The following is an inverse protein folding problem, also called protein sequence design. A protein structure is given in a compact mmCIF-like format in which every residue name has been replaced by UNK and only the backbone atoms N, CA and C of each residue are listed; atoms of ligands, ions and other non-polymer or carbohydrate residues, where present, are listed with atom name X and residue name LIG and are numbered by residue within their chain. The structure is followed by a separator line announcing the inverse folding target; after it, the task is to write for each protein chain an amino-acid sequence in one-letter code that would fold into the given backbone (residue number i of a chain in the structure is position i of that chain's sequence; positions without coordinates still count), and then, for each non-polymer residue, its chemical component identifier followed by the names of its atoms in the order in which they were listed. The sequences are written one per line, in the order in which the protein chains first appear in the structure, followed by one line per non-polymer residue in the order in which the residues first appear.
data_IF_342091150599
#
_entry.id   IF_342091150599
#
_cell.length_a   1.000
_cell.length_b   1.000
_cell.length_c   1.000
_cell.angle_alpha   90.00
_cell.angle_beta   90.00
_cell.angle_gamma   90.00
#
_symmetry.space_group_name_H-M   'P 1'
#
loop_
_entity.id
_entity.type
_entity.pdbx_description
1 polymer ?
#
# COMPACT_ATOMS: atom_id res chain seq x y z
N UNK A 1 26.36 41.70 -36.28
CA UNK A 1 25.67 40.57 -36.45
C UNK A 1 25.88 38.81 -36.51
N UNK A 2 26.71 39.17 -35.72
CA UNK A 2 27.49 37.40 -35.10
C UNK A 2 26.80 37.03 -34.13
N UNK A 3 26.18 37.57 -33.31
CA UNK A 3 25.80 37.08 -31.86
C UNK A 3 23.95 36.65 -32.15
N UNK A 4 23.09 36.93 -32.77
CA UNK A 4 22.11 36.61 -33.13
C UNK A 4 21.95 34.87 -33.45
N UNK A 5 22.64 34.28 -34.15
CA UNK A 5 23.02 33.37 -35.47
C UNK A 5 23.26 32.04 -33.88
N UNK A 6 24.21 32.12 -33.00
CA UNK A 6 24.74 31.05 -31.90
C UNK A 6 23.34 31.02 -31.00
N UNK A 7 22.48 31.45 -31.00
CA UNK A 7 21.07 31.46 -30.05
C UNK A 7 20.48 30.26 -30.50
N UNK A 8 20.04 30.66 -31.99
CA UNK A 8 19.03 29.51 -32.85
C UNK A 8 19.50 27.86 -32.98
N UNK A 9 20.78 27.96 -32.89
CA UNK A 9 21.52 26.66 -33.30
C UNK A 9 21.75 25.76 -31.68
N UNK A 10 22.06 26.44 -30.76
CA UNK A 10 21.84 25.79 -29.18
C UNK A 10 19.94 25.26 -29.24
N UNK A 11 19.42 25.81 -29.67
CA UNK A 11 17.94 25.73 -29.42
C UNK A 11 17.36 24.60 -30.31
N UNK A 12 18.18 24.39 -31.64
CA UNK A 12 18.10 23.04 -32.22
C UNK A 12 18.76 22.04 -31.64
N UNK A 13 19.71 21.93 -31.04
CA UNK A 13 20.54 21.22 -30.75
C UNK A 13 19.63 20.41 -29.59
N UNK A 14 19.43 20.92 -28.88
CA UNK A 14 17.95 20.76 -27.86
C UNK A 14 17.01 19.99 -27.78
N UNK A 15 16.64 20.47 -28.83
CA UNK A 15 15.21 19.53 -30.14
C UNK A 15 15.59 18.16 -30.17
N UNK A 16 16.54 18.12 -30.80
CA UNK A 16 17.40 16.53 -31.28
C UNK A 16 17.36 15.60 -30.09
N UNK A 17 17.57 16.23 -28.63
CA UNK A 17 17.90 14.39 -27.83
C UNK A 17 16.94 13.81 -27.30
N UNK A 18 15.75 14.36 -27.31
CA UNK A 18 14.02 14.17 -26.46
C UNK A 18 13.81 13.17 -27.35
N UNK A 19 14.06 12.66 -28.29
CA UNK A 19 13.25 11.36 -28.91
C UNK A 19 12.42 10.39 -28.66
N UNK A 20 13.40 9.82 -27.49
CA UNK A 20 12.45 8.18 -26.81
C UNK A 20 11.75 8.49 -25.44
N UNK A 21 11.68 9.62 -24.90
CA UNK A 21 10.13 10.03 -23.76
C UNK A 21 9.30 9.78 -24.55
N UNK A 22 8.19 9.72 -23.71
CA UNK A 22 6.91 9.74 -23.86
C UNK A 22 6.75 11.60 -24.07
N UNK A 23 5.99 11.66 -24.92
CA UNK A 23 5.43 12.92 -25.45
C UNK A 23 4.18 13.38 -24.90
N UNK A 24 3.29 12.64 -25.27
CA UNK A 24 2.03 12.29 -24.03
C UNK A 24 2.12 11.95 -23.03
N UNK A 25 1.54 12.56 -22.01
CA UNK A 25 1.46 11.66 -20.37
C UNK A 25 -0.37 11.78 -19.77
N UNK A 26 -1.18 11.28 -20.92
CA UNK A 26 -2.73 11.10 -20.97
C UNK A 26 -2.73 9.63 -20.91
N UNK A 27 -3.14 9.15 -19.90
CA UNK A 27 -3.35 7.65 -19.85
C UNK A 27 -4.47 7.59 -18.62
N UNK A 28 -5.23 6.46 -19.05
CA UNK A 28 -6.00 5.98 -18.18
C UNK A 28 -6.54 4.54 -18.09
N UNK A 29 -6.52 4.27 -16.65
CA UNK A 29 -6.29 2.50 -16.12
C UNK A 29 -8.22 1.94 -16.58
N UNK A 30 -7.96 1.44 -17.49
CA UNK A 30 -9.59 0.74 -17.71
C UNK A 30 -9.83 -0.22 -16.89
N UNK A 31 -9.20 -1.72 -17.00
CA UNK A 31 -9.43 -2.47 -15.75
C UNK A 31 -8.28 -3.03 -15.46
N UNK A 32 -8.15 -3.65 -14.30
CA UNK A 32 -6.96 -4.84 -13.93
C UNK A 32 -7.38 -5.84 -14.51
N UNK A 33 -6.28 -6.60 -15.56
CA UNK A 33 -7.06 -7.59 -16.03
C UNK A 33 -6.60 -9.31 -15.10
N UNK A 34 -5.43 -8.95 -14.54
CA UNK A 34 -5.29 -10.24 -13.57
C UNK A 34 -4.11 -9.20 -12.87
N UNK A 35 -3.51 -9.68 -11.84
CA UNK A 35 -2.63 -9.70 -10.47
C UNK A 35 -1.37 -8.83 -11.01
N UNK A 36 -1.31 -9.52 -12.49
CA UNK A 36 0.42 -9.00 -13.22
C UNK A 36 -0.43 -8.71 -14.39
N UNK A 37 -1.06 -7.97 -14.88
CA UNK A 37 -1.56 -7.04 -16.05
C UNK A 37 -2.68 -6.05 -15.67
N UNK A 38 -2.01 -4.45 -16.17
CA UNK A 38 -2.93 -3.87 -16.63
C UNK A 38 -3.45 -3.18 -17.92
N UNK A 39 -4.71 -3.05 -17.82
CA UNK A 39 -5.25 -2.55 -19.36
C UNK A 39 -5.26 -1.04 -18.97
N UNK A 40 -4.48 -0.07 -19.79
CA UNK A 40 -4.41 0.91 -19.93
C UNK A 40 -4.91 1.80 -21.47
N UNK A 41 -5.90 2.65 -21.31
CA UNK A 41 -5.93 2.97 -22.51
C UNK A 41 -4.73 4.49 -22.46
N UNK A 42 -4.05 4.72 -23.68
CA UNK A 42 -3.05 5.72 -23.83
C UNK A 42 -2.98 6.60 -25.06
N UNK A 43 -2.88 7.80 -24.93
CA UNK A 43 -2.20 9.04 -25.49
C UNK A 43 -0.95 9.08 -26.16
N UNK A 44 -0.86 9.23 -27.76
CA UNK A 44 0.01 8.87 -28.23
C UNK A 44 0.19 9.84 -29.53
N UNK A 45 1.09 10.74 -29.10
CA UNK A 45 1.39 12.00 -30.32
C UNK A 45 2.25 11.69 -31.24
N UNK A 46 2.09 11.59 -32.60
CA UNK A 46 2.82 11.35 -33.70
C UNK A 46 3.23 12.46 -34.53
N UNK A 47 4.85 12.64 -34.55
CA UNK A 47 5.37 14.06 -35.10
C UNK A 47 6.40 13.02 -36.06
N UNK A 48 6.60 13.59 -37.09
CA UNK A 48 7.45 13.21 -38.11
C UNK A 48 8.46 14.64 -37.86
N UNK A 49 9.40 14.76 -37.64
CA UNK A 49 10.31 15.85 -37.57
C UNK A 49 11.49 15.84 -38.87
N UNK A 50 11.53 15.16 -40.19
CA UNK A 50 12.16 14.96 -41.07
C UNK A 50 11.78 15.10 -42.31
N UNK A 51 10.47 15.15 -42.49
CA UNK A 51 10.28 15.82 -43.50
C UNK A 51 8.76 16.70 -43.43
N UNK A 52 8.82 18.01 -44.21
CA UNK A 52 8.60 18.89 -44.73
C UNK A 52 6.85 18.58 -44.63
N UNK A 53 6.57 17.68 -45.01
CA UNK A 53 5.16 16.95 -45.55
C UNK A 53 5.20 15.69 -44.96
N UNK A 54 4.97 15.72 -43.91
CA UNK A 54 4.65 13.97 -43.05
C UNK A 54 4.31 12.86 -43.84
N UNK A 55 4.71 11.58 -44.07
CA UNK A 55 3.85 10.61 -44.60
C UNK A 55 3.08 10.13 -43.66
N UNK A 56 1.39 9.53 -43.63
CA UNK A 56 0.41 9.08 -42.81
C UNK A 56 0.98 8.00 -42.24
N UNK A 57 1.65 7.15 -42.80
CA UNK A 57 2.39 5.71 -42.54
C UNK A 57 3.76 6.19 -41.19
N UNK A 58 4.36 7.23 -41.06
CA UNK A 58 4.98 7.48 -40.38
C UNK A 58 4.44 8.62 -38.85
N UNK A 59 3.56 8.96 -39.45
CA UNK A 59 3.42 9.79 -37.90
C UNK A 59 1.99 8.40 -37.36
N UNK A 60 1.37 7.58 -37.97
CA UNK A 60 1.13 6.56 -37.15
C UNK A 60 1.65 5.72 -36.59
N UNK A 61 2.90 5.43 -37.04
CA UNK A 61 4.03 4.63 -36.40
C UNK A 61 4.46 5.78 -35.24
N UNK A 62 4.73 6.54 -35.30
CA UNK A 62 5.21 7.76 -34.35
C UNK A 62 4.24 7.78 -32.92
N UNK A 63 3.15 7.66 -33.27
CA UNK A 63 1.81 7.83 -32.57
C UNK A 63 1.89 6.61 -32.01
N UNK A 64 1.81 5.29 -32.28
CA UNK A 64 1.68 4.44 -31.76
C UNK A 64 2.90 4.01 -30.83
N UNK A 65 4.44 3.99 -31.10
CA UNK A 65 4.96 4.09 -30.25
C UNK A 65 5.37 5.20 -29.06
N UNK A 66 4.09 5.89 -29.32
CA UNK A 66 4.29 7.19 -28.20
C UNK A 66 3.36 6.63 -27.20
N UNK A 67 1.97 6.73 -27.96
CA UNK A 67 1.24 5.63 -27.29
C UNK A 67 1.77 4.80 -25.88
N UNK A 68 2.48 3.42 -26.61
CA UNK A 68 2.98 2.59 -26.19
C UNK A 68 3.69 3.23 -25.06
N UNK A 69 4.91 3.93 -25.41
CA UNK A 69 5.01 4.88 -23.79
C UNK A 69 4.66 5.03 -22.87
N UNK A 70 3.52 6.07 -23.29
CA UNK A 70 2.82 6.55 -22.31
C UNK A 70 2.11 5.49 -21.05
N UNK A 71 1.66 4.33 -21.95
CA UNK A 71 1.13 3.16 -21.30
C UNK A 71 2.09 2.95 -20.42
N UNK A 72 3.23 2.53 -20.35
CA UNK A 72 4.19 2.03 -19.37
C UNK A 72 4.71 3.18 -18.62
N UNK A 73 4.45 3.99 -19.02
CA UNK A 73 4.62 5.75 -17.98
C UNK A 73 3.46 5.55 -16.98
N UNK A 74 2.62 5.61 -17.61
CA UNK A 74 1.38 5.81 -16.66
C UNK A 74 1.46 4.56 -15.45
N UNK A 75 1.78 3.11 -15.65
CA UNK A 75 2.13 2.64 -14.51
C UNK A 75 2.95 2.66 -13.81
N UNK A 76 4.23 3.34 -14.21
CA UNK A 76 5.38 3.43 -13.63
C UNK A 76 5.07 4.87 -13.17
N UNK A 77 4.53 6.08 -12.84
CA UNK A 77 4.27 7.04 -12.41
C UNK A 77 2.85 7.73 -12.36
N UNK A 78 1.98 6.93 -12.66
CA UNK A 78 0.24 7.52 -12.79
C UNK A 78 -0.40 7.09 -12.13
N UNK A 79 -1.68 6.73 -12.00
CA UNK A 79 -2.79 6.47 -11.44
C UNK A 79 -3.01 6.60 -9.93
N UNK A 80 -3.36 5.35 -9.30
CA UNK A 80 -3.54 5.60 -8.10
C UNK A 80 -2.40 4.94 -7.62
N UNK A 81 -1.72 4.18 -7.92
CA UNK A 81 -1.24 2.64 -7.72
C UNK A 81 0.11 2.76 -8.64
N UNK A 82 0.94 3.53 -8.71
CA UNK A 82 1.94 3.23 -9.79
C UNK A 82 3.55 2.76 -9.05
N UNK A 83 4.29 1.91 -9.82
CA UNK A 83 5.26 1.22 -9.71
C UNK A 83 6.26 2.12 -8.84
N UNK A 84 6.41 3.31 -8.91
CA UNK A 84 7.94 4.15 -8.82
C UNK A 84 6.95 4.94 -7.91
N UNK A 85 7.08 4.59 -5.97
CA UNK A 85 6.10 5.50 -5.46
C UNK A 85 7.87 6.27 -4.38
N UNK A 86 8.76 6.02 -4.02
CA UNK A 86 9.61 7.17 -3.42
C UNK A 86 10.45 7.89 -4.50
N UNK A 87 11.18 8.97 -3.84
CA UNK A 87 12.11 9.72 -4.67
C UNK A 87 13.28 9.30 -5.13
N UNK A 88 13.61 8.08 -4.16
CA UNK A 88 15.03 7.36 -4.34
C UNK A 88 14.24 6.35 -5.64
N UNK A 89 13.57 5.44 -5.77
CA UNK A 89 12.86 5.05 -6.91
C UNK A 89 13.12 5.53 -8.29
N UNK A 90 12.28 6.73 -8.18
CA UNK A 90 12.02 7.98 -9.35
C UNK A 90 14.00 8.14 -9.72
N UNK A 91 14.95 8.14 -8.72
CA UNK A 91 15.96 9.06 -8.86
C UNK A 91 16.84 7.77 -9.47
N UNK A 92 16.42 6.67 -9.29
CA UNK A 92 16.96 4.94 -9.60
C UNK A 92 17.07 5.37 -11.02
N UNK A 93 15.40 5.21 -11.30
CA UNK A 93 14.69 5.43 -13.03
C UNK A 93 15.36 6.23 -13.55
N UNK A 94 15.71 7.55 -13.43
CA UNK A 94 16.17 9.13 -13.66
C UNK A 94 17.09 8.66 -15.07
N UNK A 95 18.54 7.92 -14.25
CA UNK A 95 19.80 7.18 -14.70
C UNK A 95 19.47 6.42 -16.26
N UNK A 96 18.41 5.42 -15.92
CA UNK A 96 18.11 4.61 -16.94
C UNK A 96 17.30 5.01 -17.94
N UNK A 97 16.50 6.10 -17.82
CA UNK A 97 14.91 6.48 -18.40
C UNK A 97 15.17 6.47 -19.98
N UNK A 98 16.25 6.85 -20.51
CA UNK A 98 16.14 7.02 -21.77
C UNK A 98 16.34 5.37 -22.95
N UNK A 99 17.08 4.92 -22.13
CA UNK A 99 17.39 3.43 -22.34
C UNK A 99 16.25 2.63 -22.14
N UNK A 100 15.05 3.23 -21.35
CA UNK A 100 14.24 2.46 -20.95
C UNK A 100 13.13 2.65 -22.12
N UNK A 101 13.00 3.83 -22.23
CA UNK A 101 11.85 3.95 -23.06
C UNK A 101 12.51 3.70 -24.48
N UNK A 102 13.56 3.08 -24.95
CA UNK A 102 13.25 2.35 -26.36
C UNK A 102 12.59 1.77 -26.64
N UNK A 103 11.84 1.62 -28.11
CA UNK A 103 10.83 1.24 -28.21
C UNK A 103 10.83 -0.31 -28.01
N UNK A 104 12.29 -0.86 -28.83
CA UNK A 104 11.88 -2.53 -28.29
C UNK A 104 12.22 -2.78 -26.80
N UNK A 105 12.51 -2.09 -26.28
CA UNK A 105 12.55 -2.60 -24.41
C UNK A 105 10.54 -1.90 -24.20
N UNK A 106 10.29 -1.01 -24.13
CA UNK A 106 8.84 -0.84 -24.25
C UNK A 106 7.93 -2.17 -24.46
N UNK A 107 8.16 -2.23 -25.78
CA UNK A 107 7.24 -3.80 -26.24
C UNK A 107 7.43 -5.00 -25.57
N UNK A 108 8.57 -5.35 -24.72
CA UNK A 108 8.67 -6.15 -23.87
C UNK A 108 7.30 -6.54 -22.91
N UNK A 109 6.83 -5.40 -22.63
CA UNK A 109 5.85 -5.29 -21.29
C UNK A 109 4.87 -4.84 -21.81
N UNK A 110 4.10 -4.86 -23.02
CA UNK A 110 3.18 -5.17 -23.55
C UNK A 110 2.73 -6.12 -24.28
N UNK A 111 1.88 -6.81 -23.51
CA UNK A 111 1.14 -8.19 -23.69
C UNK A 111 0.11 -8.19 -25.08
N UNK A 112 -0.27 -7.41 -25.24
CA UNK A 112 -1.88 -7.31 -26.15
C UNK A 112 -1.98 -5.97 -26.53
N UNK A 113 -1.91 -5.57 -27.71
CA UNK A 113 -2.26 -3.80 -27.83
C UNK A 113 -3.54 -4.05 -28.98
N UNK A 114 -4.62 -3.28 -29.11
CA UNK A 114 -6.25 -3.25 -29.47
C UNK A 114 -5.15 -2.72 -31.19
N UNK A 115 -6.10 -3.72 -32.41
CA UNK A 115 -5.85 -3.36 -33.14
C UNK A 115 -6.01 -2.03 -34.30
N UNK A 116 -7.24 -1.08 -33.26
CA UNK A 116 -7.98 -0.03 -34.24
C UNK A 116 -7.24 1.13 -32.91
N UNK A 117 -7.78 2.41 -33.22
CA UNK A 117 -7.85 3.43 -32.49
C UNK A 117 -9.13 3.68 -31.79
N UNK A 118 -9.10 4.08 -30.42
CA UNK A 118 -10.41 4.26 -29.87
C UNK A 118 -10.43 5.77 -30.28
N UNK A 119 -9.32 6.95 -30.43
CA UNK A 119 -9.85 8.18 -31.21
C UNK A 119 -8.36 8.53 -31.98
N UNK A 120 -8.64 9.30 -33.30
CA UNK A 120 -7.57 9.30 -34.26
C UNK A 120 -8.16 10.71 -34.77
N UNK A 121 -7.12 11.79 -34.55
CA UNK A 121 -7.10 13.25 -34.98
C UNK A 121 -5.95 13.77 -35.30
N UNK A 122 -6.03 14.60 -36.54
CA UNK A 122 -5.24 15.00 -37.15
C UNK A 122 -4.95 16.36 -36.64
N UNK A 123 -3.59 16.76 -36.06
CA UNK A 123 -3.42 18.06 -35.53
C UNK A 123 -2.52 19.22 -35.99
N UNK A 124 -2.55 20.40 -36.46
CA UNK A 124 -1.18 21.44 -36.52
C UNK A 124 -1.25 20.83 -38.05
N UNK A 125 -2.50 21.59 -39.01
CA UNK A 125 -2.67 21.37 -40.08
C UNK A 125 -2.29 20.12 -40.77
N UNK A 126 -2.53 18.94 -39.85
CA UNK A 126 -2.30 17.68 -40.46
C UNK A 126 -1.12 17.18 -40.33
N UNK A 127 0.35 17.82 -39.99
CA UNK A 127 1.60 17.85 -39.79
C UNK A 127 1.90 16.66 -38.10
N UNK A 128 0.77 16.51 -37.41
CA UNK A 128 1.10 16.08 -36.39
C UNK A 128 -0.51 14.91 -36.26
N UNK A 129 -0.23 13.95 -35.45
CA UNK A 129 -1.42 13.30 -35.36
C UNK A 129 -1.46 12.81 -33.54
N UNK A 130 -2.81 12.73 -33.07
CA UNK A 130 -2.83 12.64 -32.09
C UNK A 130 -3.96 11.22 -31.72
N UNK A 131 -3.54 10.25 -31.19
CA UNK A 131 -4.04 8.85 -30.98
C UNK A 131 -4.63 8.35 -29.72
N UNK A 132 -5.78 8.39 -29.45
CA UNK A 132 -5.52 7.00 -28.01
C UNK A 132 -5.68 5.51 -28.94
N UNK A 133 -5.52 4.88 -27.78
CA UNK A 133 -5.14 3.36 -27.78
C UNK A 133 -5.07 2.52 -26.64
N UNK A 134 -5.70 1.19 -26.80
CA UNK A 134 -5.88 0.39 -25.63
C UNK A 134 -4.80 -0.67 -25.15
N UNK A 135 -3.78 -0.78 -24.38
CA UNK A 135 -2.94 -1.67 -24.07
C UNK A 135 -3.14 -2.52 -23.31
N UNK A 136 -2.37 -3.40 -22.85
CA UNK A 136 -2.17 -4.46 -22.08
C UNK A 136 -0.68 -4.73 -21.42
N UNK A 137 -0.68 -4.04 -20.10
CA UNK A 137 0.73 -4.05 -19.60
C UNK A 137 1.11 -5.34 -18.37
N UNK A 138 2.15 -5.99 -18.74
CA UNK A 138 3.02 -7.05 -17.90
C UNK A 138 3.53 -6.09 -16.89
N UNK A 139 2.74 -6.33 -15.75
CA UNK A 139 3.30 -5.57 -14.59
C UNK A 139 4.83 -6.37 -14.19
N UNK A 140 4.57 -7.55 -14.03
CA UNK A 140 5.14 -8.85 -13.36
C UNK A 140 6.96 -8.66 -13.89
N UNK A 141 6.55 -8.34 -15.41
CA UNK A 141 7.93 -8.34 -16.33
C UNK A 141 8.67 -6.75 -16.06
N UNK A 142 7.54 -5.85 -15.78
CA UNK A 142 7.72 -4.57 -15.84
C UNK A 142 9.13 -4.40 -14.39
N UNK A 143 8.24 -5.01 -13.50
CA UNK A 143 8.87 -5.23 -12.42
C UNK A 143 10.39 -5.75 -11.88
N UNK A 144 10.29 -7.25 -12.28
CA UNK A 144 11.49 -7.58 -12.31
C UNK A 144 12.44 -7.20 -13.49
N UNK A 145 12.27 -6.24 -14.13
CA UNK A 145 13.27 -5.56 -15.21
C UNK A 145 14.11 -4.70 -13.94
N UNK A 146 12.89 -3.35 -13.94
CA UNK A 146 13.15 -2.60 -12.74
C UNK A 146 14.58 -3.07 -11.42
N UNK A 147 13.72 -3.96 -11.16
CA UNK A 147 14.89 -4.70 -9.96
C UNK A 147 15.96 -5.49 -10.35
N UNK A 148 15.98 -5.72 -11.50
CA UNK A 148 17.74 -6.27 -12.69
C UNK A 148 18.04 -4.74 -12.91
N UNK A 149 17.63 -4.20 -12.57
CA UNK A 149 18.30 -2.29 -13.38
C UNK A 149 18.89 -1.70 -11.71
N UNK A 150 18.18 -2.15 -10.13
CA UNK A 150 18.25 -2.13 -9.03
C UNK A 150 17.89 -0.21 -9.08
N UNK A 151 16.64 -0.64 -9.53
CA UNK A 151 15.84 0.65 -9.46
C UNK A 151 14.66 0.35 -8.38
N UNK A 152 14.47 -1.00 -8.77
CA UNK A 152 13.61 -1.35 -7.08
C UNK A 152 13.96 -2.32 -6.34
N UNK A 153 13.79 -2.56 -5.35
CA UNK A 153 14.35 -3.50 -4.50
C UNK A 153 13.34 -4.79 -4.86
N UNK A 154 14.31 -6.24 -4.28
CA UNK A 154 13.72 -7.18 -4.47
C UNK A 154 12.92 -7.32 -3.49
N UNK A 155 11.58 -8.16 -3.25
CA UNK A 155 10.49 -8.04 -2.65
C UNK A 155 11.81 -9.18 -1.63
N UNK A 156 12.43 -9.90 -1.55
CA UNK A 156 13.12 -11.09 -1.09
C UNK A 156 13.88 -10.02 0.25
N UNK A 157 14.55 -9.08 -0.22
CA UNK A 157 15.45 -8.42 0.26
C UNK A 157 14.96 -7.16 1.15
N UNK A 158 13.91 -6.96 0.90
CA UNK A 158 13.01 -6.08 1.85
C UNK A 158 12.29 -7.01 2.72
N UNK A 159 11.81 -8.64 2.74
CA UNK A 159 11.82 -9.28 3.87
C UNK A 159 12.97 -9.79 4.70
N UNK A 160 13.56 -9.99 3.82
CA UNK A 160 15.48 -10.32 5.10
C UNK A 160 15.81 -8.80 5.80
N UNK A 161 15.40 -7.45 5.14
CA UNK A 161 15.54 -6.88 6.33
C UNK A 161 14.90 -6.58 7.33
N UNK A 162 13.47 -6.75 7.20
CA UNK A 162 12.28 -6.55 8.42
C UNK A 162 11.36 -7.62 8.59
N UNK A 163 11.81 -8.59 8.11
CA UNK A 163 10.48 -9.75 7.75
C UNK A 163 9.60 -9.38 7.22
N UNK A 164 8.74 -10.38 6.95
CA UNK A 164 7.11 -10.39 6.62
C UNK A 164 6.37 -9.84 7.33
N UNK A 165 5.51 -8.95 6.89
CA UNK A 165 4.26 -8.71 7.57
C UNK A 165 3.57 -9.77 8.35
N UNK A 166 3.56 -9.71 9.73
CA UNK A 166 2.22 -10.45 10.53
C UNK A 166 0.52 -9.80 10.41
N UNK A 167 -0.08 -10.29 9.29
CA UNK A 167 -1.07 -10.19 9.20
C UNK A 167 -2.21 -11.09 10.04
N UNK A 168 -2.87 -10.42 10.19
CA UNK A 168 -4.13 -10.70 11.28
C UNK A 168 -5.53 -10.71 10.38
N UNK A 169 -6.59 -11.36 10.43
CA UNK A 169 -7.69 -11.39 9.59
C UNK A 169 -8.86 -11.71 10.54
N UNK A 170 -9.54 -10.70 10.32
CA UNK A 170 -10.92 -10.45 11.14
C UNK A 170 -12.16 -10.33 10.13
N UNK A 171 -13.42 -10.77 10.23
CA UNK A 171 -14.20 -9.79 10.10
C UNK A 171 -14.72 -8.63 11.03
N UNK A 172 -15.56 -8.12 9.83
CA UNK A 172 -15.83 -6.45 10.15
C UNK A 172 -16.88 -6.68 10.98
N UNK A 173 -16.94 -6.13 12.38
CA UNK A 173 -17.74 -6.00 13.52
C UNK A 173 -18.88 -4.77 13.78
N UNK A 174 -19.95 -5.26 14.01
CA UNK A 174 -20.82 -4.11 14.16
C UNK A 174 -20.70 -4.04 16.39
N UNK A 175 -21.93 -2.95 16.15
CA UNK A 175 -21.30 -2.15 17.54
C UNK A 175 -21.31 -3.32 19.02
N UNK A 176 -21.80 -4.28 18.50
CA UNK A 176 -22.32 -5.04 19.53
C UNK A 176 -22.14 -6.63 19.41
N UNK A 177 -21.16 -6.96 18.48
CA UNK A 177 -20.89 -8.28 18.21
C UNK A 177 -19.04 -7.86 18.53
N UNK A 178 -18.40 -8.78 19.17
CA UNK A 178 -17.05 -9.31 18.44
C UNK A 178 -16.67 -9.53 17.33
N UNK A 179 -15.14 -9.86 16.94
CA UNK A 179 -15.20 -10.54 15.46
C UNK A 179 -14.79 -11.76 15.70
N UNK A 180 -14.68 -12.05 17.12
CA UNK A 180 -13.99 -13.56 17.42
C UNK A 180 -15.54 -14.64 17.63
N UNK A 181 -16.53 -13.66 18.11
CA UNK A 181 -17.99 -14.49 18.33
C UNK A 181 -18.63 -14.58 16.85
N UNK A 182 -18.19 -13.26 15.74
CA UNK A 182 -18.46 -13.63 14.72
C UNK A 182 -17.76 -14.55 13.49
N UNK A 183 -16.62 -14.69 13.77
CA UNK A 183 -16.09 -15.99 14.16
C UNK A 183 -16.37 -17.38 14.60
N UNK A 184 -17.33 -17.61 15.27
CA UNK A 184 -17.29 -18.93 16.15
C UNK A 184 -18.99 -19.48 15.58
N UNK A 185 -19.87 -17.80 15.12
CA UNK A 185 -21.05 -18.12 15.06
C UNK A 185 -21.73 -18.20 13.00
N UNK A 186 -20.71 -17.26 12.52
CA UNK A 186 -21.25 -17.42 10.88
C UNK A 186 -20.76 -17.96 10.32
N UNK A 187 -20.86 -19.64 9.85
CA UNK A 187 -19.87 -20.16 8.72
C UNK A 187 -19.38 -19.24 7.41
N UNK A 188 -20.44 -18.39 6.54
CA UNK A 188 -19.79 -17.58 6.17
C UNK A 188 -18.71 -16.48 5.89
N UNK A 189 -18.73 -15.71 6.96
CA UNK A 189 -17.67 -15.40 8.00
C UNK A 189 -16.04 -16.00 8.42
N UNK A 190 -16.53 -17.32 8.95
CA UNK A 190 -15.58 -18.13 8.94
C UNK A 190 -14.84 -18.93 7.76
N UNK A 191 -15.98 -19.35 6.33
CA UNK A 191 -15.36 -19.39 5.70
C UNK A 191 -14.36 -18.03 4.74
N UNK A 192 -14.99 -16.87 5.01
CA UNK A 192 -14.01 -15.84 4.46
C UNK A 192 -12.71 -15.56 4.98
N UNK A 193 -12.64 -16.27 6.26
CA UNK A 193 -11.13 -16.14 7.05
C UNK A 193 -10.62 -16.81 6.90
N UNK A 194 -10.72 -18.44 6.17
CA UNK A 194 -10.19 -19.45 5.48
C UNK A 194 -9.41 -18.88 3.84
N UNK A 195 -10.28 -18.57 3.48
CA UNK A 195 -9.85 -18.14 1.83
C UNK A 195 -8.80 -17.01 1.95
N UNK A 196 -8.93 -15.92 2.84
CA UNK A 196 -7.55 -14.95 3.03
C UNK A 196 -6.25 -15.36 3.55
N UNK A 197 -6.73 -16.31 5.09
CA UNK A 197 -5.59 -17.31 5.36
C UNK A 197 -4.87 -17.59 4.77
N UNK A 198 -5.69 -18.86 3.84
CA UNK A 198 -5.10 -19.67 2.86
C UNK A 198 -4.00 -18.94 1.82
N UNK A 199 -4.33 -17.98 1.00
CA UNK A 199 -3.94 -17.60 0.27
C UNK A 199 -2.75 -16.28 0.96
N UNK A 200 -2.84 -15.98 2.10
CA UNK A 200 -1.88 -15.38 2.49
C UNK A 200 -0.54 -16.41 3.12
N UNK A 201 -0.88 -17.14 3.22
CA UNK A 201 -0.35 -18.92 3.59
C UNK A 201 0.64 -18.97 2.14
N UNK A 202 -0.43 -19.35 1.30
CA UNK A 202 0.54 -19.51 0.14
C UNK A 202 1.50 -18.43 -0.45
N UNK A 203 1.47 -17.24 -0.16
CA UNK A 203 2.49 -16.57 -0.64
C UNK A 203 3.27 -16.26 0.73
N UNK A 204 3.56 -17.26 1.85
CA UNK A 204 4.32 -16.81 2.55
C UNK A 204 4.44 -15.43 3.68
N UNK A 205 3.33 -15.12 4.45
CA UNK A 205 2.92 -14.19 4.00
C UNK A 205 2.98 -14.60 6.02
N UNK A 206 3.24 -14.08 7.53
CA UNK A 206 2.82 -14.57 8.49
C UNK A 206 1.32 -14.19 8.79
N UNK A 207 0.68 -15.17 8.64
CA UNK A 207 -0.70 -14.65 8.69
C UNK A 207 -1.15 -15.51 10.23
N UNK A 208 -2.01 -14.26 11.45
CA UNK A 208 -2.50 -14.71 12.68
C UNK A 208 -3.56 -15.32 12.73
N UNK A 209 -4.27 -16.24 13.33
CA UNK A 209 -5.55 -16.84 13.62
C UNK A 209 -5.54 -16.35 14.61
N UNK A 210 -7.17 -15.28 14.78
CA UNK A 210 -7.25 -14.97 16.20
C UNK A 210 -7.56 -15.73 17.17
N UNK A 211 -8.35 -17.07 16.87
CA UNK A 211 -8.80 -17.97 17.96
C UNK A 211 -8.20 -18.54 18.44
N UNK A 212 -6.69 -18.21 17.94
CA UNK A 212 -5.36 -19.22 18.28
C UNK A 212 -4.96 -18.26 19.64
N UNK A 213 -5.11 -17.31 19.56
CA UNK A 213 -4.96 -16.29 20.41
C UNK A 213 -5.71 -15.43 21.48
N UNK A 214 -6.87 -16.19 21.82
CA UNK A 214 -8.32 -15.90 22.72
C UNK A 214 -7.18 -15.57 23.95
N UNK A 215 -6.83 -16.50 24.49
CA UNK A 215 -6.02 -16.31 26.09
C UNK A 215 -5.50 -15.23 26.59
N UNK A 216 -4.46 -14.81 25.14
CA UNK A 216 -3.64 -13.58 25.59
C UNK A 216 -4.27 -12.14 25.18
N UNK A 217 -5.12 -12.42 24.26
CA UNK A 217 -6.34 -11.02 24.34
C UNK A 217 -7.25 -10.80 25.84
N UNK A 218 -7.81 -11.73 25.96
CA UNK A 218 -8.44 -11.60 27.50
C UNK A 218 -7.70 -10.94 27.97
N UNK A 219 -5.94 -11.28 28.47
CA UNK A 219 -5.16 -10.25 29.51
C UNK A 219 -4.92 -8.95 29.07
N UNK A 220 -4.69 -8.96 27.72
CA UNK A 220 -4.54 -7.27 27.20
C UNK A 220 -6.05 -6.53 27.01
N UNK A 221 -7.02 -7.02 26.71
CA UNK A 221 -8.07 -6.60 26.62
C UNK A 221 -8.78 -5.65 28.62
N UNK A 222 -7.95 -6.39 29.56
CA UNK A 222 -7.88 -5.75 31.13
C UNK A 222 -6.87 -4.97 31.14
N UNK A 223 -6.33 -4.96 30.43
CA UNK A 223 -4.65 -3.75 29.83
C UNK A 223 -5.55 -2.73 29.44
N UNK A 224 -6.04 -2.68 27.92
CA UNK A 224 -6.99 -1.67 27.42
C UNK A 224 -7.69 -1.04 28.27
N UNK A 225 -8.53 -1.99 28.66
CA UNK A 225 -9.75 -1.03 29.51
C UNK A 225 -9.47 -0.50 30.77
N UNK A 226 -7.70 -0.68 31.53
CA UNK A 226 -7.62 0.12 32.49
C UNK A 226 -6.88 1.96 31.98
N UNK A 227 -6.40 1.23 30.65
CA UNK A 227 -6.07 2.49 30.09
C UNK A 227 -7.02 3.79 29.38
N UNK A 228 -7.93 3.44 29.90
CA UNK A 228 -9.47 4.76 29.31
C UNK A 228 -9.56 4.82 27.56
N UNK A 229 -9.08 3.52 26.66
CA UNK A 229 -9.20 3.50 25.36
C UNK A 229 -10.87 3.44 25.22
N UNK A 230 -11.92 3.81 24.77
CA UNK A 230 -13.33 3.47 23.64
C UNK A 230 -13.01 3.31 22.53
N UNK A 231 -11.56 2.56 21.99
CA UNK A 231 -11.27 2.16 20.56
C UNK A 231 -12.16 0.83 20.10
N UNK A 232 -12.04 0.94 18.51
CA UNK A 232 -12.80 0.08 17.73
C UNK A 232 -11.80 -1.40 18.63
N UNK A 233 -13.02 -2.61 18.45
CA UNK A 233 -12.86 -3.87 18.97
C UNK A 233 -11.65 -4.59 17.73
N UNK A 234 -11.89 -4.79 16.50
CA UNK A 234 -11.07 -4.82 15.69
C UNK A 234 -8.94 -4.27 15.91
N UNK A 235 -9.82 -2.86 16.09
CA UNK A 235 -8.50 -2.52 16.63
C UNK A 235 -7.88 -2.26 17.30
N UNK A 236 -8.43 -2.65 18.92
CA UNK A 236 -7.78 -3.65 19.83
C UNK A 236 -7.30 -4.49 19.80
N UNK A 237 -7.99 -5.31 19.28
CA UNK A 237 -7.89 -7.10 19.12
C UNK A 237 -6.45 -6.55 18.35
N UNK A 238 -6.55 -6.55 17.40
CA UNK A 238 -5.34 -6.22 16.25
C UNK A 238 -3.67 -6.01 17.00
N UNK A 239 -3.79 -5.07 17.91
CA UNK A 239 -2.80 -4.25 18.34
C UNK A 239 -2.56 -5.06 19.62
N UNK A 240 -3.27 -5.60 20.13
CA UNK A 240 -3.17 -6.36 21.62
C UNK A 240 -2.22 -8.06 21.39
N UNK A 241 -2.75 -8.56 19.70
CA UNK A 241 -2.18 -9.76 19.18
C UNK A 241 -0.81 -9.37 18.51
N UNK A 242 -0.52 -7.68 18.49
CA UNK A 242 0.41 -7.38 17.73
C UNK A 242 0.70 -7.67 16.37
N UNK A 243 -0.26 -7.68 15.66
CA UNK A 243 0.16 -7.75 14.37
C UNK A 243 0.36 -6.98 13.69
N UNK A 244 1.39 -7.13 12.78
CA UNK A 244 2.04 -5.58 11.60
C UNK A 244 0.86 -4.50 11.15
N UNK A 245 -0.47 -6.06 10.42
CA UNK A 245 -1.56 -5.39 9.49
C UNK A 245 -2.39 -5.98 10.27
N UNK A 246 -3.72 -5.86 10.01
CA UNK A 246 -5.02 -6.42 9.65
C UNK A 246 -6.10 -5.86 8.89
N UNK A 247 -6.47 -7.19 8.53
CA UNK A 247 -7.42 -7.20 7.09
C UNK A 247 -8.73 -7.62 8.10
N UNK A 248 -10.02 -6.60 7.87
CA UNK A 248 -11.11 -6.21 8.21
C UNK A 248 -12.07 -6.78 6.76
N UNK A 249 -12.56 -7.58 6.93
CA UNK A 249 -14.12 -8.49 5.64
C UNK A 249 -14.97 -7.97 6.01
N UNK A 250 -16.08 -7.64 5.17
CA UNK A 250 -17.49 -7.95 5.12
C UNK A 250 -17.75 -8.92 3.59
N UNK A 251 -18.92 -9.65 3.72
CA UNK A 251 -19.51 -10.73 2.73
C UNK A 251 -20.58 -10.41 2.68
N UNK A 252 -21.22 -10.26 1.76
CA UNK A 252 -23.01 -9.92 1.08
C UNK A 252 -23.23 -11.03 -0.38
N UNK A 253 -24.25 -11.75 0.43
CA UNK A 253 -24.78 -12.55 -0.43
C UNK A 253 -26.06 -12.35 -0.94
N UNK A 254 -26.09 -11.65 -2.24
CA UNK A 254 -27.54 -11.31 -3.09
C UNK A 254 -28.03 -12.58 -3.83
N UNK A 255 -29.24 -12.29 -4.23
CA UNK A 255 -30.28 -13.22 -4.61
C UNK A 255 -31.01 -12.46 -5.69
N UNK A 256 -31.26 -12.45 -6.98
CA UNK A 256 -32.41 -12.08 -7.93
C UNK A 256 -32.80 -13.23 -9.13
N UNK A 257 -34.37 -12.98 -9.51
CA UNK A 257 -34.45 -13.62 -10.06
C UNK A 257 -33.95 -13.05 -12.03
N UNK A 258 -34.07 -14.28 -12.11
CA UNK A 258 -33.79 -14.11 -14.14
C UNK A 258 -34.33 -15.02 -14.59
N UNK A 259 -35.72 -14.93 -15.34
CA UNK A 259 -37.00 -15.63 -15.83
C UNK A 259 -37.19 -16.34 -15.13
N UNK A 260 -36.95 -17.88 -14.69
CA UNK A 260 -37.39 -18.54 -14.23
C UNK A 260 -36.41 -19.39 -13.26
N UNK A 261 -34.89 -18.16 -13.15
CA UNK A 261 -33.95 -19.14 -12.04
C UNK A 261 -33.95 -17.86 -11.14
N UNK A 262 -33.45 -18.52 -9.96
CA UNK A 262 -32.58 -17.66 -8.85
C UNK A 262 -31.67 -17.57 -9.35
N UNK A 263 -30.92 -16.46 -9.32
CA UNK A 263 -29.13 -16.64 -9.34
C UNK A 263 -28.50 -16.01 -8.02
N UNK A 264 -27.45 -16.54 -7.74
CA UNK A 264 -26.69 -15.86 -6.60
C UNK A 264 -25.23 -15.56 -6.83
N UNK A 265 -25.08 -14.23 -6.13
CA UNK A 265 -23.57 -13.82 -5.94
C UNK A 265 -23.17 -12.73 -5.11
N UNK A 266 -21.65 -13.69 -4.57
CA UNK A 266 -21.34 -12.73 -3.26
C UNK A 266 -20.83 -11.39 -4.01
N UNK A 267 -20.87 -10.56 -2.70
CA UNK A 267 -19.94 -9.19 -2.89
C UNK A 267 -19.02 -9.80 -1.58
N UNK A 268 -17.69 -8.75 -1.35
CA UNK A 268 -16.87 -9.38 -0.38
C UNK A 268 -16.05 -7.73 -0.75
N UNK A 269 -16.59 -6.79 0.68
CA UNK A 269 -15.33 -5.85 1.40
C UNK A 269 -14.28 -6.09 1.77
N UNK A 270 -12.94 -5.88 1.75
CA UNK A 270 -11.69 -6.26 2.39
C UNK A 270 -10.89 -4.64 2.78
N UNK A 271 -10.22 -4.45 4.09
CA UNK A 271 -10.10 -3.08 4.08
C UNK A 271 -9.22 -3.72 4.98
N UNK A 272 -7.65 -3.48 4.70
CA UNK A 272 -6.29 -3.34 5.55
C UNK A 272 -5.81 -1.74 5.96
N UNK A 273 -5.35 -2.65 7.11
CA UNK A 273 -4.87 -1.73 8.34
C UNK A 273 -3.83 -1.67 9.05
N UNK A 274 -3.21 -0.61 8.91
CA UNK A 274 -1.48 -0.69 9.68
C UNK A 274 -2.26 -0.66 11.14
N UNK A 275 -1.47 -1.50 12.28
CA UNK A 275 -1.82 -2.05 13.29
C UNK A 275 -1.70 -0.84 14.35
N UNK A 276 -0.49 -0.29 14.62
CA UNK A 276 -0.36 0.98 15.09
C UNK A 276 -0.93 2.38 15.38
N UNK A 277 -1.22 2.59 14.32
CA UNK A 277 -2.39 4.08 14.14
C UNK A 277 -3.95 3.80 13.71
N UNK A 278 -3.44 2.61 13.68
CA UNK A 278 -5.16 2.29 12.52
C UNK A 278 -5.98 2.99 11.49
N UNK A 279 -4.78 3.00 11.06
CA UNK A 279 -4.93 4.27 9.09
C UNK A 279 -4.89 2.88 8.21
N UNK A 280 -5.81 3.34 7.27
CA UNK A 280 -6.45 2.42 6.31
C UNK A 280 -5.03 1.74 5.25
N UNK A 281 -4.64 1.10 4.61
CA UNK A 281 -3.60 0.77 3.68
C UNK A 281 -4.48 0.76 2.40
N UNK A 282 -5.73 0.31 2.59
CA UNK A 282 -6.74 0.02 1.40
C UNK A 282 -7.51 -0.26 1.42
N UNK A 283 -8.77 -0.28 0.45
CA UNK A 283 -10.06 -0.68 0.39
C UNK A 283 -10.18 -1.13 -0.79
N UNK A 284 -10.81 -3.02 -0.71
CA UNK A 284 -10.75 -3.40 -2.17
C UNK A 284 -12.50 -4.13 -2.32
N UNK A 285 -13.05 -4.33 -3.13
CA UNK A 285 -14.21 -4.71 -3.48
C UNK A 285 -14.18 -5.90 -4.70
N UNK A 286 -13.96 -7.50 -4.10
CA UNK A 286 -14.51 -8.38 -5.40
C UNK A 286 -15.99 -9.01 -5.45
N UNK A 287 -16.04 -9.42 -6.36
CA UNK A 287 -17.19 -10.00 -6.98
C UNK A 287 -17.06 -11.21 -7.53
N UNK A 288 -18.13 -12.17 -7.18
CA UNK A 288 -18.18 -13.17 -7.89
C UNK A 288 -19.20 -13.93 -8.75
N UNK A 289 -18.95 -14.37 -9.71
CA UNK A 289 -20.00 -14.40 -10.83
C UNK A 289 -21.28 -14.61 -10.44
N UNK A 290 -22.30 -14.29 -11.15
CA UNK A 290 -24.07 -14.80 -10.42
C UNK A 290 -24.54 -16.04 -11.11
N UNK A 291 -24.42 -17.19 -9.90
CA UNK A 291 -24.76 -18.17 -10.52
C UNK A 291 -26.40 -19.28 -9.97
N UNK A 292 -26.99 -19.91 -10.44
CA UNK A 292 -28.03 -20.09 -10.62
C UNK A 292 -27.93 -21.48 -8.96
N UNK A 293 -26.79 -21.90 -8.95
CA UNK A 293 -26.64 -23.32 -8.08
C UNK A 293 -25.41 -23.38 -7.67
N UNK A 294 -24.68 -22.29 -7.25
CA UNK A 294 -23.64 -22.10 -6.83
C UNK A 294 -24.13 -22.15 -5.00
N UNK A 295 -23.26 -22.96 -3.96
CA UNK A 295 -23.29 -22.60 -2.76
C UNK A 295 -22.49 -21.35 -2.36
N UNK A 296 -22.55 -20.43 -1.10
CA UNK A 296 -22.12 -19.50 -0.57
C UNK A 296 -20.70 -19.51 -0.48
N UNK A 297 -20.29 -20.99 0.28
CA UNK A 297 -18.69 -21.41 -0.35
C UNK A 297 -18.00 -20.51 -1.40
N UNK A 298 -18.14 -20.82 -2.51
CA UNK A 298 -18.34 -20.93 -3.55
C UNK A 298 -18.00 -19.82 -4.01
N UNK A 299 -19.00 -18.93 -4.05
CA UNK A 299 -19.28 -17.57 -4.25
C UNK A 299 -18.40 -16.54 -3.63
N UNK A 300 -18.59 -17.14 -1.93
CA UNK A 300 -17.55 -15.94 -1.31
C UNK A 300 -16.14 -16.66 -1.66
N UNK A 301 -15.33 -17.30 -1.95
CA UNK A 301 -14.19 -18.10 -2.56
C UNK A 301 -13.57 -17.50 -3.89
N UNK A 302 -14.82 -17.14 -4.76
CA UNK A 302 -14.89 -16.68 -6.09
C UNK A 302 -14.57 -14.80 -5.93
N UNK A 303 -16.05 -14.04 -5.05
CA UNK A 303 -15.17 -13.13 -5.02
C UNK A 303 -14.25 -12.42 -3.73
N UNK A 304 -13.72 -13.31 -3.05
CA UNK A 304 -12.50 -13.09 -1.82
C UNK A 304 -11.25 -13.08 -2.15
N UNK A 305 -11.34 -13.70 -3.46
CA UNK A 305 -9.65 -14.04 -4.73
C UNK A 305 -9.71 -12.94 -5.32
N UNK A 306 -10.54 -12.61 -5.79
CA UNK A 306 -10.77 -10.91 -6.71
C UNK A 306 -10.41 -9.95 -5.89
N UNK A 307 -10.26 -9.74 -4.22
CA UNK A 307 -10.39 -8.42 -3.63
C UNK A 307 -8.87 -8.44 -2.89
N UNK A 308 -8.65 -9.49 -2.39
CA UNK A 308 -7.16 -10.17 -2.03
C UNK A 308 -6.21 -9.76 -2.06
N UNK A 309 -5.83 -10.16 -3.59
CA UNK A 309 -5.07 -9.86 -4.10
C UNK A 309 -4.38 -8.27 -4.37
N UNK A 310 -5.68 -7.50 -4.46
CA UNK A 310 -5.26 -6.51 -4.78
C UNK A 310 -5.06 -5.98 -3.39
N UNK A 311 -5.72 -6.36 -2.35
CA UNK A 311 -5.58 -5.90 -0.80
C UNK A 311 -3.79 -5.71 -0.73
N UNK A 312 -3.67 -7.16 -1.05
CA UNK A 312 -1.82 -7.40 -0.68
C UNK A 312 -1.09 -6.52 -1.34
N UNK A 313 -1.46 -6.47 -2.29
CA UNK A 313 -0.80 -5.18 -3.31
C UNK A 313 -0.40 -3.80 -2.14
N UNK A 314 -1.45 -3.60 -1.92
CA UNK A 314 -1.41 -2.05 -1.12
C UNK A 314 -0.40 -2.42 0.25
N UNK A 315 -0.75 -3.40 1.17
CA UNK A 315 0.11 -3.95 2.18
C UNK A 315 1.54 -4.00 1.76
N UNK A 316 1.58 -4.58 0.92
CA UNK A 316 3.57 -4.74 0.54
C UNK A 316 3.94 -3.39 -0.31
N UNK A 317 3.22 -2.40 -1.01
CA UNK A 317 3.44 -1.04 -0.96
C UNK A 317 4.10 -0.06 0.10
N UNK A 318 3.07 -0.40 1.25
CA UNK A 318 3.17 0.20 2.43
C UNK A 318 3.81 -0.31 2.99
N UNK A 319 4.20 -1.44 3.27
CA UNK A 319 5.92 -1.96 3.60
C UNK A 319 7.34 -1.86 3.30
N UNK A 320 6.99 -1.38 1.83
CA UNK A 320 8.13 -1.22 1.14
C UNK A 320 7.95 0.26 2.10
N UNK A 321 7.50 1.21 2.37
CA UNK A 321 7.20 2.71 2.28
C UNK A 321 8.00 2.85 3.82
N UNK A 322 7.43 2.08 4.74
CA UNK A 322 8.15 2.16 6.12
C UNK A 322 9.19 1.68 6.07
N UNK A 323 10.19 0.90 5.41
CA UNK A 323 11.32 0.62 5.53
C UNK A 323 12.70 1.64 5.57
N UNK A 324 12.03 2.78 4.76
CA UNK A 324 12.41 3.75 4.21
C UNK A 324 12.26 4.68 5.70
N UNK A 325 11.46 4.87 6.08
CA UNK A 325 11.40 5.24 7.65
C UNK A 325 11.45 4.59 8.97
N UNK A 326 12.00 3.23 8.70
CA UNK A 326 12.30 2.21 9.88
C UNK A 326 10.69 1.47 10.89
N UNK A 327 11.27 0.85 11.47
CA UNK A 327 10.09 0.17 12.15
C UNK A 327 9.30 1.36 12.92
N UNK A 328 7.93 1.20 12.76
CA UNK A 328 6.80 2.20 13.49
C UNK A 328 6.12 0.91 14.63
N UNK A 329 6.52 2.20 15.78
CA UNK A 329 6.07 1.33 17.10
C UNK A 329 5.10 2.49 17.86
N UNK A 330 4.17 1.89 18.28
CA UNK A 330 2.97 2.47 19.46
C UNK A 330 3.98 2.47 20.70
N UNK A 331 3.82 3.83 21.16
CA UNK A 331 4.03 3.80 22.82
C UNK A 331 2.90 4.62 23.37
N UNK A 332 2.36 3.72 24.68
CA UNK A 332 1.12 4.72 25.56
C UNK A 332 2.31 4.88 26.85
N UNK A 333 1.75 6.40 27.50
CA UNK A 333 2.41 6.33 28.90
C UNK A 333 1.30 6.92 29.54
N UNK A 334 1.23 6.18 30.75
CA UNK A 334 -0.24 6.43 31.90
C UNK A 334 0.98 7.06 32.73
N UNK A 335 0.44 8.20 33.13
CA UNK A 335 1.49 8.62 34.29
C UNK A 335 0.04 8.28 35.71
N UNK A 336 0.26 8.31 36.81
CA UNK A 336 -0.15 8.11 37.68
C UNK A 336 -1.05 9.55 38.45
N UNK A 337 -2.64 9.33 38.62
CA UNK A 337 -3.17 10.60 39.08
C UNK A 337 -2.74 11.01 40.42
N UNK A 338 -1.96 10.00 41.01
CA UNK A 338 -1.66 10.25 42.13
C UNK A 338 -0.38 11.34 42.64
N UNK A 339 0.14 11.71 40.86
CA UNK A 339 1.13 12.70 40.51
C UNK A 339 -0.10 14.30 40.57
N UNK A 340 0.32 15.80 41.08
CA UNK A 340 -0.25 16.52 40.75
C UNK A 340 -0.36 17.20 39.12
N UNK A 341 -0.74 17.79 38.05
CA UNK A 341 -1.19 17.89 36.97
C UNK A 341 0.29 18.56 36.55
N UNK A 342 1.37 19.70 36.93
CA UNK A 342 2.46 19.80 36.73
C UNK A 342 3.24 19.18 36.61
N UNK A 343 3.60 17.91 37.81
CA UNK A 343 4.76 16.81 37.91
C UNK A 343 4.28 15.90 36.79
N UNK A 344 3.19 15.57 36.62
CA UNK A 344 2.57 15.20 35.60
C UNK A 344 2.81 15.18 34.26
N UNK A 345 2.84 16.43 33.70
CA UNK A 345 3.39 16.90 32.28
C UNK A 345 5.15 16.66 32.19
N UNK A 346 5.91 17.35 33.37
CA UNK A 346 7.12 17.07 33.16
C UNK A 346 7.95 15.52 33.30
N UNK A 347 6.95 14.39 33.75
CA UNK A 347 7.25 13.45 33.42
C UNK A 347 6.89 13.11 31.98
N UNK A 348 5.96 13.27 31.47
CA UNK A 348 5.12 13.48 29.73
C UNK A 348 6.52 13.58 29.06
N UNK A 349 6.95 14.83 29.33
CA UNK A 349 7.79 15.81 28.33
C UNK A 349 9.17 15.12 28.34
N UNK A 350 9.91 14.64 29.75
CA UNK A 350 11.16 13.88 30.28
C UNK A 350 10.49 12.09 29.34
N UNK A 351 9.61 11.42 29.21
CA UNK A 351 9.80 10.37 28.45
C UNK A 351 9.57 10.63 27.16
N UNK A 352 8.89 12.11 26.58
CA UNK A 352 8.99 12.44 25.16
C UNK A 352 10.42 12.51 25.08
N UNK A 353 10.86 13.52 25.31
CA UNK A 353 12.54 13.40 24.80
C UNK A 353 13.39 12.61 24.48
N UNK A 354 13.28 11.64 25.52
CA UNK A 354 13.97 10.20 25.61
C UNK A 354 13.39 9.46 23.73
N UNK A 355 12.38 9.26 24.08
CA UNK A 355 11.49 8.85 22.77
C UNK A 355 12.08 9.85 21.81
N UNK A 356 12.03 11.25 20.93
CA UNK A 356 12.66 11.68 20.24
C UNK A 356 14.07 11.60 20.12
N UNK A 357 14.66 10.98 21.28
CA UNK A 357 16.54 10.83 21.00
C UNK A 357 16.58 9.62 20.31
N UNK A 358 15.43 8.74 20.58
CA UNK A 358 15.23 7.77 19.77
C UNK A 358 14.89 6.79 18.67
N UNK A 359 14.25 7.91 17.85
CA UNK A 359 13.00 7.89 16.94
C UNK A 359 14.03 8.56 15.76
N UNK A 360 13.93 8.03 14.39
CA UNK A 360 14.16 8.44 13.23
C UNK A 360 13.34 9.84 12.77
N UNK A 361 11.65 9.57 13.53
CA UNK A 361 10.67 10.19 13.39
C UNK A 361 9.55 10.06 14.06
N UNK A 362 8.85 10.57 15.24
CA UNK A 362 7.85 11.26 16.12
C UNK A 362 6.85 11.50 15.90
N UNK A 363 5.85 10.73 16.31
CA UNK A 363 4.42 11.63 15.94
C UNK A 363 3.63 11.49 17.21
N UNK A 364 3.13 12.74 17.74
CA UNK A 364 2.28 12.80 19.04
C UNK A 364 0.52 12.55 18.52
N UNK A 365 0.49 11.61 19.15
CA UNK A 365 -1.38 11.00 18.96
C UNK A 365 -2.19 11.58 19.67
N UNK A 366 -1.54 11.39 20.86
CA UNK A 366 -2.40 11.88 21.42
C UNK A 366 -2.09 12.97 23.25
N UNK A 367 -2.15 13.87 23.35
CA UNK A 367 -1.08 14.47 24.52
C UNK A 367 -2.34 14.98 26.13
N UNK A 368 -2.59 13.82 26.60
CA UNK A 368 -3.18 14.34 27.85
C UNK A 368 -2.66 14.84 29.27
N UNK A 369 -3.65 15.34 30.46
CA UNK A 369 -2.92 15.08 31.68
C UNK A 369 -2.66 14.21 32.11
N UNK A 370 -2.49 12.75 31.99
CA UNK A 370 -1.90 11.92 32.66
C UNK A 370 -1.84 10.81 31.35
N UNK A 371 -1.67 10.99 29.85
CA UNK A 371 -1.54 10.12 29.04
C UNK A 371 -0.98 11.10 27.79
N UNK A 372 0.08 10.08 27.31
CA UNK A 372 1.32 10.38 26.16
C UNK A 372 1.30 9.42 25.53
N UNK A 373 0.19 9.25 23.98
CA UNK A 373 0.52 8.37 23.21
C UNK A 373 0.83 8.79 21.69
N UNK A 374 2.02 8.02 21.41
CA UNK A 374 2.94 8.38 20.53
C UNK A 374 3.38 6.74 19.35
N UNK A 375 3.12 7.85 18.00
CA UNK A 375 4.39 6.82 17.34
C UNK A 375 5.31 7.15 16.90
N UNK A 376 6.26 6.22 17.57
CA UNK A 376 7.60 5.90 16.97
C UNK A 376 8.36 5.50 15.86
N UNK A 377 9.45 6.06 14.55
CA UNK A 377 10.09 5.28 13.76
C UNK A 377 11.40 5.18 14.27
N UNK A 378 11.68 4.04 14.25
CA UNK A 378 13.14 3.83 14.66
C UNK A 378 14.39 2.52 13.67
N UNK A 379 15.29 3.03 13.64
CA UNK A 379 16.44 2.06 12.93
C UNK A 379 15.66 1.02 13.43
N UNK A 380 15.04 0.02 12.61
CA UNK A 380 15.37 -1.64 12.73
C UNK A 380 16.74 -2.21 13.35
N UNK A 381 17.82 -1.54 12.72
CA UNK A 381 18.99 -2.41 13.20
C UNK A 381 19.77 -2.09 14.60
N UNK A 382 19.22 -0.96 14.77
CA UNK A 382 19.35 -0.93 16.00
C UNK A 382 18.22 -0.86 17.23
N UNK A 383 17.42 -0.68 17.12
CA UNK A 383 15.47 -1.69 17.10
C UNK A 383 15.45 -2.25 17.32
N UNK A 384 15.44 -3.99 16.70
CA UNK A 384 14.64 -4.84 15.86
C UNK A 384 13.10 -4.94 16.57
N UNK A 385 13.26 -5.11 18.10
CA UNK A 385 11.70 -5.19 18.41
C UNK A 385 11.71 -3.90 19.89
N UNK A 386 10.43 -4.11 19.93
CA UNK A 386 10.00 -3.19 20.80
C UNK A 386 10.10 -3.28 22.06
N UNK A 387 10.59 -4.89 22.81
CA UNK A 387 11.35 -4.64 23.75
C UNK A 387 12.75 -3.81 24.15
N UNK A 388 13.14 -3.85 22.53
CA UNK A 388 14.49 -2.81 22.93
C UNK A 388 14.28 -1.70 23.05
N UNK A 389 13.49 -1.29 22.33
CA UNK A 389 12.66 0.48 22.50
C UNK A 389 12.87 0.77 24.01
N UNK A 390 11.58 -0.46 24.94
CA UNK A 390 11.17 -0.19 25.94
C UNK A 390 12.57 -0.17 27.18
N UNK A 391 13.68 -1.00 26.78
CA UNK A 391 14.62 -1.32 27.56
C UNK A 391 15.55 0.28 27.21
N UNK A 392 15.87 0.71 26.34
CA UNK A 392 16.36 1.77 25.70
C UNK A 392 15.58 3.29 27.25
N UNK A 393 14.10 3.29 26.94
CA UNK A 393 13.62 4.53 27.36
C UNK A 393 14.03 4.14 29.24
N UNK A 394 13.51 2.86 29.57
CA UNK A 394 13.68 2.51 30.69
C UNK A 394 14.94 2.57 31.41
N UNK A 395 15.91 2.90 30.60
CA UNK A 395 17.49 3.25 30.81
C UNK A 395 17.70 4.71 31.31
N UNK A 396 17.28 5.30 30.03
CA UNK A 396 17.22 6.92 29.89
C UNK A 396 16.40 7.55 30.72
N UNK A 397 15.45 6.98 31.30
CA UNK A 397 14.71 7.63 32.05
C UNK A 397 15.03 7.99 33.97
N UNK A 398 15.13 9.21 34.29
CA UNK A 398 15.59 9.41 35.27
C UNK A 398 14.25 10.62 35.90
N UNK A 399 13.67 10.35 35.22
CA UNK A 399 12.20 11.40 36.41
C UNK A 399 11.91 10.96 37.46
N UNK A 400 10.85 12.04 37.57
CA UNK A 400 10.10 11.44 38.98
C UNK A 400 9.24 10.25 39.15
N UNK A 401 9.22 9.67 39.77
CA UNK A 401 8.36 8.19 39.61
C UNK A 401 9.04 6.91 39.42
N UNK A 402 8.66 5.69 39.55
CA UNK A 402 9.01 4.87 38.79
C UNK A 402 8.76 4.00 37.92
N UNK A 403 9.17 4.16 36.62
CA UNK A 403 8.50 4.06 35.29
C UNK A 403 8.30 2.53 35.31
N UNK A 404 7.18 2.11 35.10
CA UNK A 404 7.24 0.36 35.16
C UNK A 404 6.70 -0.18 33.70
N UNK A 405 6.79 -1.22 32.98
CA UNK A 405 6.38 -2.13 32.03
C UNK A 405 5.36 -2.51 32.03
N UNK A 406 3.67 -2.08 31.71
CA UNK A 406 2.21 -2.53 31.62
C UNK A 406 2.40 -4.13 30.69
N UNK A 407 2.73 -3.41 29.48
CA UNK A 407 2.93 -4.49 28.53
C UNK A 407 3.58 -4.18 27.01
N UNK A 408 4.19 -4.92 26.79
CA UNK A 408 5.10 -5.12 25.40
C UNK A 408 4.94 -5.91 24.38
N UNK A 409 4.11 -5.96 23.54
CA UNK A 409 4.08 -6.84 22.28
C UNK A 409 4.85 -6.26 20.88
N UNK A 410 4.67 -7.35 20.30
CA UNK A 410 5.49 -6.57 18.70
C UNK A 410 5.41 -5.16 18.71
N UNK A 411 4.46 -4.68 18.43
CA UNK A 411 4.11 -3.28 18.02
C UNK A 411 3.88 -2.69 18.95
N UNK A 412 3.33 -2.70 19.77
CA UNK A 412 3.28 -1.82 21.02
C UNK A 412 3.82 -1.82 22.60
N UNK A 413 4.43 -0.39 22.77
CA UNK A 413 4.75 -0.21 23.97
C UNK A 413 4.19 0.23 25.40
N UNK A 414 3.35 -0.05 26.38
CA UNK A 414 2.51 0.38 27.00
C UNK A 414 3.10 0.30 28.77
N UNK A 415 3.61 1.24 29.12
CA UNK A 415 4.36 2.06 30.08
C UNK A 415 3.15 2.69 31.38
N UNK A 416 3.35 2.12 32.47
CA UNK A 416 3.09 3.33 33.64
C UNK A 416 3.98 4.25 34.15
N UNK A 417 3.56 5.07 34.99
CA UNK A 417 4.62 6.02 35.62
C UNK A 417 3.67 6.16 36.98
N UNK A 418 4.59 5.34 37.89
CA UNK A 418 3.80 5.48 39.33
C UNK A 418 4.40 6.08 40.37
N UNK A 419 3.80 6.76 41.26
CA UNK A 419 4.71 7.18 42.50
C UNK A 419 5.46 6.54 43.52
N UNK A 420 6.85 6.92 44.07
CA UNK A 420 7.73 5.43 45.02
C UNK A 420 6.79 4.89 46.09
#
# INVERSE_FOLDING_TARGET
MFKKTISILSLLLIISFASNLPRGHEATLIEVSSPTELMVRAVGLGIDTKHRKPKAKTLDKSANNDAARTAVWFVLFGGSDPLLQTEEEKSAFKKIEREFYDITNIRKFISWEADYYDKRIKTNGGKALKIEKTFKINTALLEEYLVGKSVLKKTSDISASLGKPSILVIPECNDDTAPLEILATDPNAKKGAEVIESHLSAKQFSVIVPEQQRVLQELNSAQFALAGTDDDYSYLLALSIGSDVYISYNITIGSRTVGTSTVRKAVVACRAYETTTGRLLGTETGYSKERPTASDAILIEEAMNEAIDKVLNRIVNYWKKDIVHGIQYKCIISVSNSFDPERAEEIIFSIGDICRSLASSLKENTVAEYTYDISLWVDPRKYPAATDVYRKIKQSYNGEGRLKRVSVTRKLILLSVEED
#
